data_IF_760721501981
#
_entry.id   IF_760721501981
#
_cell.length_a   1.000
_cell.length_b   1.000
_cell.length_c   1.000
_cell.angle_alpha   90.00
_cell.angle_beta   90.00
_cell.angle_gamma   90.00
#
_symmetry.space_group_name_H-M   'P 1'
#
loop_
_entity.id
_entity.type
_entity.pdbx_description
1 polymer ?
#
# COMPACT_ATOMS: atom_id res chain seq x y z
N UNK A 1 15.54 -7.70 5.61
CA UNK A 1 14.37 -8.21 5.77
C UNK A 1 13.81 -7.95 6.78
N UNK A 2 12.31 -7.44 6.08
CA UNK A 2 11.36 -6.86 7.07
C UNK A 2 10.68 -8.35 7.45
N UNK A 3 10.21 -8.82 8.56
CA UNK A 3 9.45 -9.95 9.09
C UNK A 3 8.22 -9.76 8.93
N UNK A 4 7.53 -8.63 8.57
CA UNK A 4 5.79 -8.79 8.52
C UNK A 4 5.51 -8.28 6.78
N UNK A 5 4.39 -8.67 6.48
CA UNK A 5 3.75 -7.68 5.56
C UNK A 5 1.82 -7.49 5.85
N UNK A 6 1.78 -6.23 5.64
CA UNK A 6 1.07 -5.35 5.83
C UNK A 6 -0.17 -5.34 4.01
N UNK A 7 -1.14 -6.11 4.10
CA UNK A 7 -1.99 -6.08 3.33
C UNK A 7 -3.00 -4.39 3.36
N UNK A 8 -3.65 -4.03 2.45
CA UNK A 8 -3.94 -2.50 2.85
C UNK A 8 -4.79 -2.55 1.56
N UNK A 9 -6.16 -2.12 1.75
CA UNK A 9 -7.15 -1.88 0.63
C UNK A 9 -8.23 -1.00 0.87
N UNK A 10 -8.10 0.28 0.06
CA UNK A 10 -8.97 1.33 0.46
C UNK A 10 -10.30 1.88 -0.31
N UNK A 11 -11.57 1.44 0.26
CA UNK A 11 -12.70 2.32 -0.80
C UNK A 11 -12.82 3.60 -0.62
N UNK A 12 -13.42 4.71 -1.76
CA UNK A 12 -12.96 5.93 -2.08
C UNK A 12 -14.10 6.63 -2.46
N UNK A 13 -14.17 7.94 -2.07
CA UNK A 13 -15.34 8.53 -2.37
C UNK A 13 -14.97 9.03 -3.78
N UNK A 14 -14.11 8.51 -4.74
CA UNK A 14 -13.78 8.76 -5.96
C UNK A 14 -12.20 8.80 -6.49
N UNK A 15 -11.81 9.16 -7.45
CA UNK A 15 -10.12 8.86 -8.05
C UNK A 15 -9.74 10.11 -7.89
N UNK A 16 -8.45 9.80 -7.49
CA UNK A 16 -8.02 11.71 -7.88
C UNK A 16 -7.85 11.91 -9.26
N UNK A 17 -8.05 13.38 -9.61
CA UNK A 17 -8.16 14.21 -10.84
C UNK A 17 -6.31 14.04 -11.58
N UNK A 18 -5.51 14.37 -10.39
CA UNK A 18 -4.41 14.49 -10.78
C UNK A 18 -3.00 13.93 -9.81
N UNK A 19 -2.32 12.93 -10.50
CA UNK A 19 -1.52 12.15 -9.46
C UNK A 19 -0.39 13.04 -8.76
N UNK A 20 0.06 14.32 -9.50
CA UNK A 20 1.01 14.86 -9.24
C UNK A 20 0.93 15.95 -7.97
N UNK A 21 -0.67 16.36 -8.06
CA UNK A 21 -0.57 17.55 -6.72
C UNK A 21 -0.54 16.73 -5.59
N UNK A 22 -0.01 18.37 -4.98
CA UNK A 22 0.43 17.64 -3.28
C UNK A 22 -1.22 17.91 -2.25
N UNK A 23 -1.04 16.44 -1.64
CA UNK A 23 -2.36 16.12 -0.68
C UNK A 23 -2.56 17.53 0.03
N UNK A 24 -2.16 18.86 0.32
CA UNK A 24 -2.80 19.83 0.62
C UNK A 24 -3.98 20.38 -0.62
N UNK A 25 -3.86 19.90 -1.99
CA UNK A 25 -5.17 19.95 -2.89
C UNK A 25 -6.31 19.74 -2.23
N UNK A 26 -7.25 20.34 -2.09
CA UNK A 26 -8.66 19.61 -1.44
C UNK A 26 -9.51 18.90 -2.47
N UNK A 27 -9.49 19.61 -3.48
CA UNK A 27 -10.36 19.31 -4.48
C UNK A 27 -9.88 18.02 -5.54
N UNK A 28 -8.59 17.83 -5.36
CA UNK A 28 -8.03 16.73 -6.48
C UNK A 28 -8.41 15.57 -5.56
N UNK A 29 -7.90 14.82 -4.27
CA UNK A 29 -7.76 13.97 -3.35
C UNK A 29 -8.68 13.37 -2.81
N UNK A 30 -9.83 12.18 -3.62
CA UNK A 30 -11.06 12.02 -2.79
C UNK A 30 -10.44 11.50 -1.15
N UNK A 31 -11.94 10.99 -0.58
CA UNK A 31 -11.69 10.68 0.76
C UNK A 31 -12.18 9.17 0.91
N UNK A 32 -11.32 8.65 2.13
CA UNK A 32 -11.23 7.16 2.24
C UNK A 32 -12.44 7.25 2.88
N UNK A 33 -13.68 6.42 2.41
CA UNK A 33 -14.85 6.15 3.12
C UNK A 33 -14.53 3.99 3.66
N UNK A 34 -13.90 3.56 3.55
CA UNK A 34 -13.26 2.43 4.31
C UNK A 34 -11.59 2.27 4.25
N UNK A 35 -11.18 1.96 4.85
CA UNK A 35 -10.07 1.71 5.16
C UNK A 35 -9.92 0.19 6.25
N UNK A 36 -9.36 -1.00 5.33
CA UNK A 36 -8.80 -2.13 5.74
C UNK A 36 -7.23 -2.33 5.94
N UNK A 37 -6.57 -3.60 6.91
CA UNK A 37 -5.50 -3.57 6.56
C UNK A 37 -5.38 -5.04 7.44
N UNK A 38 -4.65 -5.98 7.21
CA UNK A 38 -4.51 -6.92 7.72
C UNK A 38 -2.56 -7.76 7.62
N UNK A 39 -2.11 -7.57 9.13
CA UNK A 39 -0.71 -7.89 9.03
C UNK A 39 -0.25 -9.34 9.26
N UNK A 40 0.39 -9.93 8.10
CA UNK A 40 0.59 -11.34 8.25
C UNK A 40 2.25 -11.10 8.43
N UNK A 41 2.73 -12.55 9.22
CA UNK A 41 4.31 -12.89 9.33
C UNK A 41 4.47 -13.11 7.17
N UNK A 42 6.16 -13.21 7.79
CA UNK A 42 6.28 -13.71 6.49
C UNK A 42 6.28 -15.16 6.06
N UNK A 43 5.82 -16.21 7.04
CA UNK A 43 5.69 -17.58 6.59
C UNK A 43 4.16 -17.58 6.53
N UNK A 44 3.60 -16.75 6.52
CA UNK A 44 2.00 -16.78 6.18
C UNK A 44 0.37 -16.91 7.57
N UNK A 45 1.47 -16.58 8.73
CA UNK A 45 0.71 -16.78 9.57
C UNK A 45 -0.07 -14.79 9.28
N UNK A 46 -1.32 -14.85 9.51
CA UNK A 46 -1.98 -13.95 10.31
C UNK A 46 -1.28 -13.45 11.33
N UNK A 47 -1.33 -11.75 11.73
CA UNK A 47 -0.83 -11.55 13.36
C UNK A 47 -2.22 -10.47 13.68
N UNK A 48 -2.82 -9.75 12.91
CA UNK A 48 -3.89 -8.93 13.07
C UNK A 48 -4.31 -8.52 11.73
N UNK A 49 -5.99 -8.42 12.16
CA UNK A 49 -7.06 -7.54 10.96
C UNK A 49 -7.33 -6.23 11.67
N UNK A 50 -7.57 -5.40 10.74
CA UNK A 50 -8.55 -4.15 11.58
C UNK A 50 -9.46 -4.22 9.96
N UNK A 51 -10.49 -3.55 10.20
CA UNK A 51 -11.10 -2.74 9.34
C UNK A 51 -11.87 -1.26 9.59
N UNK A 52 -12.41 -0.21 9.03
CA UNK A 52 -13.06 0.80 9.72
C UNK A 52 -13.51 1.73 8.58
N UNK A 53 -14.65 2.34 9.00
CA UNK A 53 -15.31 3.11 8.19
C UNK A 53 -14.75 4.82 8.51
N UNK A 54 -14.86 5.47 7.46
CA UNK A 54 -14.61 6.67 8.18
C UNK A 54 -15.61 7.87 7.97
N UNK A 55 -15.93 8.58 8.99
CA UNK A 55 -17.38 9.36 8.94
C UNK A 55 -16.72 10.68 8.06
N UNK A 56 -18.20 10.69 7.14
CA UNK A 56 -18.29 11.47 6.20
C UNK A 56 -18.64 12.81 6.68
N UNK A 57 -18.12 13.56 7.13
CA UNK A 57 -18.58 15.19 7.25
C UNK A 57 -17.63 15.98 6.78
N UNK A 58 -17.01 16.13 6.31
CA UNK A 58 -16.44 17.10 5.06
C UNK A 58 -16.42 16.30 3.56
N UNK A 59 -16.93 15.62 2.92
CA UNK A 59 -16.95 15.40 2.08
C UNK A 59 -18.61 14.70 1.40
N UNK A 60 -18.77 14.92 -0.08
CA UNK A 60 -19.16 14.22 -0.64
C UNK A 60 -18.43 12.84 -0.94
N UNK A 61 -19.81 11.51 -1.60
CA UNK A 61 -19.28 10.72 -1.94
C UNK A 61 -19.95 10.46 -3.37
N UNK A 62 -19.25 9.90 -4.49
CA UNK A 62 -19.71 10.19 -5.79
C UNK A 62 -20.87 9.12 -5.75
N UNK A 63 -21.87 9.42 -6.95
CA UNK A 63 -22.61 8.25 -7.12
C UNK A 63 -22.00 7.05 -7.52
N UNK A 64 -21.13 7.17 -8.59
CA UNK A 64 -20.42 6.50 -9.32
C UNK A 64 -19.42 5.07 -8.32
N UNK A 65 -18.77 5.70 -7.09
CA UNK A 65 -18.41 4.93 -5.82
C UNK A 65 -19.46 4.07 -5.47
N UNK A 66 -19.83 4.84 -4.58
CA UNK A 66 -21.07 4.78 -4.05
C UNK A 66 -22.14 3.13 -4.59
N UNK A 67 -22.31 3.29 -5.66
CA UNK A 67 -22.60 2.32 -6.39
C UNK A 67 -21.69 0.92 -6.91
N UNK A 68 -20.30 1.24 -6.72
CA UNK A 68 -19.31 0.77 -6.58
C UNK A 68 -19.09 -0.36 -4.89
N UNK A 69 -19.10 0.66 -4.45
CA UNK A 69 -18.49 -0.54 -3.06
C UNK A 69 -19.98 -0.02 -2.01
N UNK A 70 -20.92 0.16 -2.56
CA UNK A 70 -22.54 0.02 -1.39
C UNK A 70 -22.14 0.92 -0.44
N UNK A 71 -21.57 1.61 -0.53
CA UNK A 71 -21.01 2.36 1.37
C UNK A 71 -21.98 3.83 0.87
N UNK A 72 -22.96 4.23 1.85
CA UNK A 72 -23.62 5.44 1.42
C UNK A 72 -23.11 6.67 2.66
N UNK A 73 -22.93 7.87 2.39
CA UNK A 73 -23.32 8.45 3.33
C UNK A 73 -24.05 8.64 4.75
N UNK A 74 -25.16 8.17 4.36
CA UNK A 74 -25.60 7.42 5.63
C UNK A 74 -24.91 6.68 6.43
N UNK A 75 -25.01 5.38 5.79
CA UNK A 75 -24.09 4.43 6.57
C UNK A 75 -23.08 5.13 7.45
N UNK A 76 -22.02 5.81 6.64
CA UNK A 76 -20.51 6.31 7.18
C UNK A 76 -20.92 7.54 8.75
N UNK A 77 -22.23 7.60 8.44
CA UNK A 77 -23.05 8.61 9.59
C UNK A 77 -23.09 7.68 10.94
N UNK A 78 -23.75 6.56 10.66
CA UNK A 78 -23.74 5.77 11.76
C UNK A 78 -22.65 4.33 12.01
N UNK A 79 -22.07 4.53 11.25
CA UNK A 79 -21.19 3.83 11.78
C UNK A 79 -19.51 3.84 11.26
N UNK A 80 -19.42 5.42 11.14
CA UNK A 80 -18.03 5.69 10.93
C UNK A 80 -17.35 6.10 11.55
N UNK A 81 -15.95 5.78 11.91
CA UNK A 81 -15.44 6.66 13.36
C UNK A 81 -14.52 7.89 12.47
N UNK A 82 -13.87 8.84 13.68
CA UNK A 82 -13.30 10.00 13.50
C UNK A 82 -11.98 9.40 12.82
N UNK A 83 -11.57 10.26 11.29
CA UNK A 83 -10.71 9.85 10.39
C UNK A 83 -9.34 10.04 10.97
N UNK A 84 -9.39 10.62 12.48
CA UNK A 84 -8.03 10.67 13.13
C UNK A 84 -7.69 9.46 13.76
N UNK A 85 -9.13 9.03 14.80
CA UNK A 85 -8.56 8.01 15.19
C UNK A 85 -8.21 6.69 14.11
N UNK A 86 -8.67 6.31 13.05
CA UNK A 86 -8.76 5.08 12.26
C UNK A 86 -7.22 5.72 11.60
N UNK A 87 -6.50 6.79 11.43
CA UNK A 87 -5.14 6.68 10.41
C UNK A 87 -4.69 6.61 12.19
N UNK A 88 -4.72 7.34 13.35
CA UNK A 88 -3.79 6.37 14.44
C UNK A 88 -3.72 5.19 14.33
N UNK A 89 -4.32 4.85 14.45
CA UNK A 89 -4.73 3.08 14.41
C UNK A 89 -3.59 2.70 13.46
N UNK A 90 -4.09 2.93 12.22
CA UNK A 90 -2.79 2.32 11.09
C UNK A 90 -1.43 3.22 11.16
N UNK A 91 -1.07 4.20 11.80
CA UNK A 91 -0.12 4.66 12.09
C UNK A 91 0.95 4.10 13.32
N UNK A 92 0.21 3.17 14.33
CA UNK A 92 0.87 3.13 15.41
C UNK A 92 1.09 1.29 14.70
N UNK A 93 0.40 0.87 13.73
CA UNK A 93 0.45 -0.71 13.35
C UNK A 93 1.82 -0.39 12.42
N UNK A 94 1.95 0.65 11.45
CA UNK A 94 2.93 0.90 11.04
C UNK A 94 4.35 0.77 11.39
N UNK A 95 4.24 1.74 12.74
CA UNK A 95 5.32 1.97 13.24
C UNK A 95 5.71 0.59 14.25
N UNK A 96 5.01 -0.09 14.63
CA UNK A 96 5.10 -1.28 15.58
C UNK A 96 5.34 -2.83 14.79
N UNK A 97 4.96 -2.86 13.58
CA UNK A 97 5.63 -4.01 12.72
C UNK A 97 6.39 -3.27 11.20
N UNK A 98 7.02 -2.14 10.75
CA UNK A 98 7.86 -1.77 10.20
C UNK A 98 7.07 -2.74 9.29
N UNK A 99 6.44 -2.81 8.55
CA UNK A 99 5.88 -3.99 7.21
C UNK A 99 6.66 -3.57 6.31
N UNK A 100 6.30 -4.55 5.21
CA UNK A 100 6.63 -4.14 3.58
C UNK A 100 4.62 -4.54 3.03
N UNK A 101 4.67 -3.21 2.76
CA UNK A 101 3.10 -2.78 2.49
C UNK A 101 3.13 -2.99 1.19
N UNK A 102 1.60 -4.04 1.56
CA UNK A 102 1.33 -4.85 -0.32
C UNK A 102 0.03 -4.38 -0.19
N UNK A 103 -0.63 -3.99 -1.50
CA UNK A 103 -1.71 -3.82 -2.35
C UNK A 103 -2.02 -3.83 -3.46
N UNK A 104 -3.64 -4.42 -4.02
CA UNK A 104 -3.62 -4.53 -5.21
C UNK A 104 -3.59 -2.77 -5.64
N UNK A 105 -3.35 -2.60 -6.50
CA UNK A 105 -2.95 -0.87 -7.16
C UNK A 105 -2.71 -0.07 -6.03
N UNK A 106 -0.97 -0.57 -5.72
CA UNK A 106 -0.78 -0.09 -4.64
C UNK A 106 -0.07 1.71 -4.88
N UNK A 107 -0.43 1.70 -6.34
CA UNK A 107 -0.74 3.37 -6.50
C UNK A 107 -1.96 4.41 -5.24
N UNK A 108 -3.28 3.96 -5.76
CA UNK A 108 -4.20 4.71 -5.46
C UNK A 108 -4.14 4.23 -3.78
N UNK A 109 -3.68 3.42 -2.99
CA UNK A 109 -3.57 3.12 -1.52
C UNK A 109 -2.73 3.73 -0.58
N UNK A 110 -1.83 3.81 -1.33
CA UNK A 110 -0.35 4.29 -0.96
C UNK A 110 -0.52 5.97 -0.90
N UNK A 111 -1.11 7.04 -1.74
CA UNK A 111 -1.71 8.02 -1.70
C UNK A 111 -2.59 8.05 -0.78
N UNK A 112 -3.94 7.40 -1.13
CA UNK A 112 -4.96 7.99 -0.15
C UNK A 112 -4.25 7.65 1.71
N UNK A 113 -3.80 6.50 1.78
CA UNK A 113 -3.36 6.85 3.01
C UNK A 113 -1.85 8.02 3.28
N UNK A 114 -1.70 8.25 2.31
CA UNK A 114 -0.67 9.96 2.68
C UNK A 114 -1.73 10.83 2.64
N UNK A 115 -2.73 10.71 1.59
CA UNK A 115 -4.10 12.33 1.83
C UNK A 115 -4.74 12.02 3.27
N UNK A 116 -4.88 10.83 3.69
CA UNK A 116 -5.23 10.24 5.21
C UNK A 116 -4.57 10.91 6.39
N UNK A 117 -3.44 10.17 6.34
CA UNK A 117 -2.51 11.24 7.24
C UNK A 117 -2.70 12.56 7.53
N UNK A 118 -2.05 13.16 6.12
CA UNK A 118 -2.31 14.54 5.76
C UNK A 118 -3.53 15.03 6.97
N UNK A 119 -4.73 14.65 6.00
CA UNK A 119 -5.68 15.34 6.70
C UNK A 119 -5.98 14.64 7.94
N UNK A 120 -5.24 13.98 8.84
CA UNK A 120 -5.37 13.46 10.38
C UNK A 120 -4.34 14.47 11.02
N UNK A 121 -3.39 15.01 10.41
CA UNK A 121 -2.80 15.73 10.93
C UNK A 121 -1.57 14.80 11.45
N UNK A 122 -1.07 13.64 11.15
CA UNK A 122 -0.22 12.91 11.10
C UNK A 122 0.50 12.91 10.37
N UNK A 123 1.98 12.52 10.69
CA UNK A 123 3.34 12.18 9.81
C UNK A 123 2.78 10.47 8.92
N UNK A 124 3.37 10.65 7.67
CA UNK A 124 2.82 9.84 7.12
C UNK A 124 4.15 8.69 7.21
N UNK A 125 3.92 7.63 8.20
CA UNK A 125 5.21 6.53 7.70
C UNK A 125 5.02 5.39 6.64
N UNK A 126 4.32 5.73 5.76
CA UNK A 126 3.92 4.64 4.67
C UNK A 126 5.51 5.32 3.46
N UNK A 127 5.52 6.67 3.69
CA UNK A 127 6.63 7.26 2.78
C UNK A 127 7.88 6.39 3.02
N UNK A 128 8.35 6.14 4.34
CA UNK A 128 9.66 5.32 4.60
C UNK A 128 9.52 4.05 4.72
N UNK A 129 8.03 3.24 4.26
CA UNK A 129 8.53 1.99 4.06
C UNK A 129 8.31 1.48 2.77
N UNK A 130 9.06 0.00 2.74
CA UNK A 130 8.93 -0.34 1.26
C UNK A 130 7.50 -0.71 0.45
N UNK A 131 7.00 -0.64 -0.61
CA UNK A 131 5.82 -0.54 -1.13
C UNK A 131 5.89 -2.46 -2.34
N UNK A 132 4.46 -3.03 -2.26
CA UNK A 132 4.73 -3.85 -3.29
C UNK A 132 3.38 -3.36 -4.26
N UNK A 133 3.18 -3.47 -5.32
CA UNK A 133 2.03 -3.80 -6.09
C UNK A 133 2.14 -5.41 -6.70
N UNK A 134 0.71 -6.02 -6.56
CA UNK A 134 0.58 -7.38 -6.76
C UNK A 134 -0.10 -7.32 -8.22
N UNK A 135 -0.79 -6.27 -8.66
CA UNK A 135 -1.49 -5.91 -10.21
C UNK A 135 0.45 -5.32 -10.93
N UNK A 136 0.53 -5.00 -10.94
CA UNK A 136 2.11 -5.16 -11.98
C UNK A 136 2.85 -6.26 -12.07
N UNK A 137 2.57 -6.65 -10.83
CA UNK A 137 3.20 -8.42 -11.49
C UNK A 137 2.33 -9.42 -12.00
N UNK A 138 0.91 -9.46 -11.76
CA UNK A 138 0.37 -10.04 -12.51
C UNK A 138 -0.19 -9.27 -14.28
N UNK A 139 0.80 -8.67 -14.62
CA UNK A 139 0.67 -7.97 -15.57
C UNK A 139 1.55 -8.77 -16.62
N UNK A 140 2.33 -9.83 -16.43
CA UNK A 140 2.98 -10.95 -16.38
C UNK A 140 2.39 -12.02 -17.53
N UNK A 141 1.02 -12.37 -16.87
CA UNK A 141 0.17 -13.49 -17.18
C UNK A 141 -0.79 -12.63 -18.53
N UNK A 142 -0.82 -11.14 -18.81
CA UNK A 142 -0.82 -10.73 -19.80
C UNK A 142 -0.64 -10.73 -21.30
N UNK A 143 0.82 -11.60 -20.93
CA UNK A 143 1.31 -11.09 -22.27
C UNK A 143 0.98 -12.11 -23.86
N UNK A 144 0.08 -12.38 -23.69
CA UNK A 144 -1.07 -13.02 -24.92
C UNK A 144 -2.14 -12.32 -25.10
N UNK A 145 -2.31 -10.77 -24.37
CA UNK A 145 -3.63 -10.14 -23.91
C UNK A 145 -3.33 -9.03 -25.14
N UNK A 146 -4.26 -8.96 -25.98
CA UNK A 146 -4.85 -7.66 -26.64
C UNK A 146 -5.42 -6.63 -25.69
N UNK A 147 -5.15 -6.49 -24.59
CA UNK A 147 -5.51 -5.52 -23.57
C UNK A 147 -4.42 -5.03 -22.87
N UNK A 148 -4.64 -3.69 -22.84
CA UNK A 148 -3.62 -2.61 -22.38
C UNK A 148 -3.13 -3.11 -21.07
N UNK A 149 -1.60 -2.94 -20.95
CA UNK A 149 -0.85 -3.97 -20.30
C UNK A 149 -0.53 -2.59 -18.42
N UNK A 150 -2.19 -3.15 -18.38
CA UNK A 150 -2.09 -2.41 -16.65
C UNK A 150 -2.14 -3.61 -15.50
N UNK A 151 -2.12 -5.07 -15.67
CA UNK A 151 -2.04 -6.30 -15.05
C UNK A 151 -4.00 -6.64 -14.94
N UNK A 152 -3.39 -7.48 -14.27
CA UNK A 152 -5.41 -7.83 -14.28
C UNK A 152 -5.86 -7.35 -12.78
N UNK A 153 -7.14 -7.12 -13.17
CA UNK A 153 -7.87 -6.47 -11.92
C UNK A 153 -8.11 -7.54 -10.49
N UNK A 154 -8.26 -7.44 -9.57
CA UNK A 154 -8.13 -7.93 -8.32
C UNK A 154 -8.91 -9.87 -8.09
N UNK A 155 -10.27 -9.53 -9.25
CA UNK A 155 -11.07 -10.55 -8.83
C UNK A 155 -10.99 -11.49 -10.39
N UNK A 156 -9.71 -10.87 -11.68
CA UNK A 156 -9.54 -11.41 -12.27
C UNK A 156 -8.34 -12.40 -11.90
N UNK A 157 -7.51 -11.73 -11.27
CA UNK A 157 -5.84 -12.32 -10.68
C UNK A 157 -6.30 -13.66 -10.14
N UNK A 158 -7.21 -13.41 -8.93
CA UNK A 158 -7.96 -14.62 -8.18
C UNK A 158 -8.46 -15.87 -8.80
N UNK A 159 -9.44 -15.05 -9.72
CA UNK A 159 -9.88 -16.52 -10.61
C UNK A 159 -8.92 -16.84 -11.16
N UNK A 160 -8.16 -16.40 -11.82
CA UNK A 160 -7.21 -16.98 -12.50
C UNK A 160 -5.79 -18.00 -11.45
N UNK A 161 -5.61 -17.59 -9.93
CA UNK A 161 -5.07 -18.29 -9.40
C UNK A 161 -5.95 -19.25 -8.52
N UNK A 162 -6.94 -19.42 -8.76
CA UNK A 162 -7.91 -20.53 -7.64
C UNK A 162 -9.08 -20.89 -8.47
N UNK A 163 -9.36 -20.34 -9.48
CA UNK A 163 -10.60 -20.91 -10.28
C UNK A 163 -12.20 -21.07 -9.91
N UNK A 164 -11.84 -19.89 -8.96
CA UNK A 164 -12.95 -19.27 -8.18
C UNK A 164 -13.61 -17.89 -7.67
N UNK A 165 -14.87 -17.23 -8.06
CA UNK A 165 -14.45 -16.12 -8.04
C UNK A 165 -14.57 -15.30 -6.82
N UNK A 166 -14.13 -14.31 -6.89
CA UNK A 166 -14.14 -13.46 -5.34
C UNK A 166 -15.22 -13.34 -4.62
N UNK A 167 -15.54 -13.48 -3.50
CA UNK A 167 -16.77 -13.00 -3.08
C UNK A 167 -16.88 -11.72 -2.62
N UNK A 168 -17.62 -11.12 -2.60
CA UNK A 168 -17.52 -9.46 -2.22
C UNK A 168 -16.77 -8.46 -2.76
N UNK A 169 -16.52 -8.64 -3.70
CA UNK A 169 -15.76 -7.14 -4.30
C UNK A 169 -15.87 -6.22 -3.71
N UNK A 170 -14.66 -4.96 -4.16
CA UNK A 170 -15.28 -3.70 -3.49
C UNK A 170 -15.56 -3.62 -1.58
N UNK A 171 -15.49 -4.45 -1.03
CA UNK A 171 -14.89 -4.35 0.78
C UNK A 171 -13.67 -4.44 1.05
N UNK A 172 -13.22 -3.39 1.22
CA UNK A 172 -11.84 -3.34 1.72
C UNK A 172 -10.81 -4.15 2.48
N UNK A 173 -11.84 -5.08 3.23
CA UNK A 173 -10.95 -6.11 4.18
C UNK A 173 -11.20 -7.38 3.41
N UNK A 174 -12.46 -7.66 2.63
CA UNK A 174 -12.28 -8.76 1.70
C UNK A 174 -10.88 -9.07 0.29
N UNK A 175 -11.41 -7.71 -0.12
CA UNK A 175 -10.02 -7.29 -1.51
C UNK A 175 -8.64 -7.03 -0.47
N UNK A 176 -7.99 -6.77 0.69
CA UNK A 176 -7.31 -6.96 1.82
C UNK A 176 -6.59 -8.45 1.90
N UNK A 177 -7.59 -9.29 2.57
CA UNK A 177 -7.89 -10.34 2.35
C UNK A 177 -7.39 -11.31 0.91
N UNK A 178 -7.71 -11.21 -0.15
CA UNK A 178 -7.43 -11.61 -1.20
C UNK A 178 -6.27 -11.36 -1.95
N UNK A 179 -5.97 -9.84 -1.45
CA UNK A 179 -4.92 -9.50 -1.97
C UNK A 179 -3.15 -10.66 -1.78
N UNK A 180 -3.88 -10.71 -0.18
CA UNK A 180 -2.85 -11.58 0.93
C UNK A 180 -3.10 -12.54 0.25
N UNK A 181 -3.91 -13.36 -0.29
CA UNK A 181 -3.75 -15.01 -0.67
C UNK A 181 -3.78 -15.18 -2.21
N UNK A 182 -4.06 -13.82 -3.14
CA UNK A 182 -3.03 -13.97 -3.88
C UNK A 182 -1.72 -13.50 -3.97
N UNK A 183 -0.78 -12.54 -3.29
CA UNK A 183 0.35 -12.63 -3.05
C UNK A 183 1.43 -13.90 -2.60
N UNK A 184 0.56 -14.44 -1.66
CA UNK A 184 1.36 -16.10 -0.81
C UNK A 184 1.38 -17.13 -2.19
N UNK A 185 0.17 -17.04 -2.49
CA UNK A 185 0.10 -17.92 -4.06
C UNK A 185 1.31 -17.81 -4.92
N UNK A 186 0.98 -16.55 -5.53
CA UNK A 186 2.17 -15.80 -6.33
C UNK A 186 3.90 -16.40 -5.43
N UNK A 187 4.13 -15.93 -4.47
CA UNK A 187 5.16 -16.55 -3.49
C UNK A 187 5.63 -17.83 -4.06
N UNK A 188 4.53 -18.63 -3.41
CA UNK A 188 4.57 -20.54 -3.61
C UNK A 188 5.05 -20.61 -4.76
N UNK A 189 4.53 -20.52 -5.69
CA UNK A 189 4.82 -20.28 -7.25
C UNK A 189 6.18 -20.16 -7.65
N UNK A 190 6.93 -18.92 -6.84
CA UNK A 190 8.13 -18.30 -7.44
C UNK A 190 7.91 -17.19 -8.29
N UNK A 191 6.88 -16.91 -8.17
CA UNK A 191 6.30 -15.29 -9.28
C UNK A 191 6.26 -14.48 -8.32
N UNK A 192 6.35 -14.31 -7.14
CA UNK A 192 7.15 -12.94 -6.21
C UNK A 192 8.59 -13.85 -5.74
N UNK A 193 9.02 -13.25 -5.58
CA UNK A 193 10.11 -13.63 -4.15
C UNK A 193 10.82 -12.18 -3.85
N UNK A 194 11.80 -11.98 -3.03
CA UNK A 194 12.60 -10.76 -2.37
C UNK A 194 13.33 -9.97 -3.56
N UNK A 195 13.87 -10.44 -4.42
CA UNK A 195 13.99 -9.66 -5.52
C UNK A 195 13.08 -8.73 -6.74
N UNK A 196 12.41 -9.55 -7.03
CA UNK A 196 10.70 -9.05 -7.71
C UNK A 196 10.27 -8.03 -7.06
N UNK A 197 9.70 -8.23 -5.44
CA UNK A 197 9.82 -7.22 -4.52
C UNK A 197 10.54 -6.07 -4.04
N UNK A 198 11.83 -6.30 -4.08
CA UNK A 198 12.56 -4.91 -4.15
C UNK A 198 12.87 -3.80 -5.55
N UNK A 199 12.77 -5.02 -6.64
CA UNK A 199 13.23 -4.18 -7.63
C UNK A 199 12.08 -3.24 -8.13
N UNK A 200 10.30 -3.23 -7.32
CA UNK A 200 9.77 -2.48 -8.06
C UNK A 200 10.14 -0.81 -7.75
N UNK A 201 9.43 0.19 -8.67
CA UNK A 201 9.89 1.38 -8.14
C UNK A 201 9.11 2.06 -7.00
N UNK A 202 9.80 2.32 -6.07
CA UNK A 202 9.37 2.91 -5.04
C UNK A 202 8.03 4.52 -5.50
N UNK A 203 7.47 4.05 -4.65
CA UNK A 203 6.55 5.48 -4.81
C UNK A 203 6.73 6.48 -3.80
N UNK A 204 6.45 8.01 -4.15
CA UNK A 204 6.80 9.02 -3.50
C UNK A 204 5.41 10.33 -3.59
N UNK A 205 5.87 10.59 -2.44
CA UNK A 205 4.82 11.53 -2.09
C UNK A 205 5.06 13.04 -3.39
N UNK A 206 3.45 13.38 -3.94
CA UNK A 206 3.80 14.19 -5.18
C UNK A 206 4.09 15.69 -4.47
N UNK A 207 4.80 16.17 -5.44
CA UNK A 207 5.70 17.67 -5.25
C UNK A 207 6.89 17.18 -4.32
N UNK A 208 7.37 16.71 -3.64
CA UNK A 208 8.35 16.51 -3.09
C UNK A 208 9.48 15.32 -4.04
N UNK A 209 10.32 16.02 -3.93
CA UNK A 209 11.26 14.95 -5.20
C UNK A 209 12.26 13.82 -3.79
N UNK A 210 11.64 12.90 -4.48
CA UNK A 210 12.61 11.74 -3.76
C UNK A 210 14.28 11.47 -3.61
N UNK A 211 14.47 12.47 -2.10
CA UNK A 211 16.09 12.53 -2.17
C UNK A 211 16.54 10.91 -2.29
N UNK A 212 16.88 10.36 -2.65
CA UNK A 212 17.21 9.58 -2.81
C UNK A 212 18.55 9.61 -1.58
N UNK A 213 18.16 9.91 0.04
CA UNK A 213 19.31 9.51 0.56
C UNK A 213 20.33 8.32 0.83
N UNK A 214 21.11 8.28 0.21
CA UNK A 214 21.90 7.29 -0.10
C UNK A 214 22.90 6.71 1.13
N UNK A 215 22.13 6.08 2.22
CA UNK A 215 22.49 5.82 3.39
C UNK A 215 23.68 4.98 2.91
N UNK A 216 25.20 5.17 3.15
CA UNK A 216 26.24 4.29 3.19
C UNK A 216 25.97 2.78 3.77
N UNK A 217 25.87 1.50 3.27
CA UNK A 217 25.64 0.49 4.15
C UNK A 217 26.44 0.42 4.78
N UNK A 218 25.87 0.11 6.22
CA UNK A 218 27.17 -0.11 7.10
C UNK A 218 29.15 -1.19 7.22
N UNK A 219 28.27 -1.96 6.22
CA UNK A 219 29.63 -2.12 5.50
C UNK A 219 30.37 -1.37 4.57
N UNK A 220 29.96 -0.41 3.93
CA UNK A 220 30.44 0.81 2.96
C UNK A 220 31.51 1.86 4.00
N UNK A 221 30.64 1.40 5.17
CA UNK A 221 31.43 2.21 6.59
C UNK A 221 32.40 1.66 6.64
N UNK A 222 32.47 0.79 7.17
CA UNK A 222 33.29 -0.20 7.78
C UNK A 222 34.66 -0.47 6.90
N UNK A 223 34.34 -0.29 5.54
CA UNK A 223 35.50 -0.82 4.14
C UNK A 223 36.37 0.70 4.20
N UNK A 224 35.53 2.15 4.24
CA UNK A 224 36.30 3.19 4.36
C UNK A 224 36.80 3.41 5.55
N UNK A 225 36.52 3.20 6.36
CA UNK A 225 37.51 2.95 7.98
C UNK A 225 38.56 1.91 7.87
N UNK A 226 38.69 1.07 7.33
CA UNK A 226 39.42 0.03 7.20
C UNK A 226 40.45 0.67 6.58
N UNK A 227 39.72 0.84 5.07
CA UNK A 227 40.86 1.44 3.99
C UNK A 227 41.91 2.80 4.77
N UNK A 228 41.10 3.57 5.36
CA UNK A 228 41.68 4.73 5.99
C UNK A 228 42.67 4.64 6.87
N UNK A 229 42.58 3.48 8.02
CA UNK A 229 43.52 2.55 9.09
C UNK A 229 44.83 2.21 8.26
N UNK A 230 44.50 1.68 7.42
CA UNK A 230 45.90 0.82 6.42
C UNK A 230 46.42 2.33 5.70
N UNK A 231 45.66 3.33 5.64
CA UNK A 231 46.37 4.14 4.77
C UNK A 231 47.36 4.62 5.67
N UNK A 232 47.05 5.34 7.40
CA UNK A 232 47.78 5.91 8.14
C UNK A 232 48.71 5.07 8.69
N UNK A 233 49.08 3.82 8.52
CA UNK A 233 50.03 2.59 9.02
C UNK A 233 50.94 2.36 8.22
N UNK A 234 50.86 2.89 7.01
CA UNK A 234 51.83 2.84 5.76
C UNK A 234 52.60 4.34 5.78
N UNK A 235 52.05 5.55 6.26
CA UNK A 235 52.69 6.52 6.59
C UNK A 235 53.82 6.70 7.78
N UNK A 236 53.66 5.92 8.73
CA UNK A 236 54.61 5.87 9.69
C UNK A 236 55.55 4.58 9.64
#
# INVERSE_FOLDING_TARGET
>A
VREYLLFVDTETSGIPQDWNKPYSSRDNWPHIAQLAWVVYTRDGQEVKAENHYILSSDYDMSPASATIHGITPEFLREHGKPRHEVMRRLYDDLLQYQPFVVAHFMQLDYHMMGVGFYRAGLDNPVSELPTFCTMITSARFLQYSTQPKRGLRLNELHQRLFNEPMAREHDALTDAYATARCFFALWERGDINEQIMMAQRPLGEPGKTVSRRWRPSTHFIIVLALAALVALLLIF
#
